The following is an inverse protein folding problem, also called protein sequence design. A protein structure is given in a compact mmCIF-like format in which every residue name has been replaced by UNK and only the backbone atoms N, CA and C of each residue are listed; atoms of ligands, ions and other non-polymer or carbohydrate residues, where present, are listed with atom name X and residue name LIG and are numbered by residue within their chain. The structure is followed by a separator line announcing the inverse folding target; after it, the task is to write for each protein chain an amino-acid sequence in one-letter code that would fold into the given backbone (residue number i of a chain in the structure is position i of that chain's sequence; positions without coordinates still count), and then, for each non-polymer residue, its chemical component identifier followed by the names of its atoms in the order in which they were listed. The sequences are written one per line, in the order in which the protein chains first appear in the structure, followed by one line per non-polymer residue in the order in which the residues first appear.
data_IF_255436930787
#
_entry.id   IF_255436930787
#
_cell.length_a   1.000
_cell.length_b   1.000
_cell.length_c   1.000
_cell.angle_alpha   90.00
_cell.angle_beta   90.00
_cell.angle_gamma   90.00
#
_symmetry.space_group_name_H-M   'P 1'
#
loop_
_entity.id
_entity.type
_entity.pdbx_description
1 polymer ?
#
# COMPACT_ATOMS: atom_id res chain seq x y z
N UNK A 1 5.22 20.01 -11.48
CA UNK A 1 5.66 18.36 -11.72
C UNK A 1 5.14 18.38 -10.53
N UNK A 2 4.33 17.22 -10.55
CA UNK A 2 3.56 16.42 -9.59
C UNK A 2 4.70 15.81 -8.37
N UNK A 3 4.32 16.22 -7.42
CA UNK A 3 5.09 16.22 -6.04
C UNK A 3 4.78 14.14 -5.43
N UNK A 4 6.21 13.89 -5.35
CA UNK A 4 6.45 12.54 -4.79
C UNK A 4 5.59 12.42 -3.41
N UNK A 5 5.13 10.96 -3.02
CA UNK A 5 4.41 10.68 -1.52
C UNK A 5 5.02 10.30 -0.64
N UNK A 6 5.37 10.41 0.11
CA UNK A 6 5.84 9.33 1.41
C UNK A 6 4.65 8.86 2.15
N UNK A 7 4.69 7.45 2.15
CA UNK A 7 3.35 6.85 2.80
C UNK A 7 3.99 5.79 4.39
N UNK A 8 3.61 6.04 5.07
CA UNK A 8 3.86 5.18 5.96
C UNK A 8 2.47 4.06 6.32
N UNK A 9 2.47 2.67 6.25
CA UNK A 9 1.81 1.71 6.28
C UNK A 9 1.80 1.46 7.65
N UNK A 10 0.44 1.24 8.36
CA UNK A 10 0.13 0.73 9.26
C UNK A 10 -0.91 -1.13 8.87
N UNK A 11 0.20 -2.13 9.37
CA UNK A 11 -0.72 -3.09 9.38
C UNK A 11 -0.90 -3.93 10.84
N UNK A 12 -2.32 -3.97 10.61
CA UNK A 12 -2.85 -4.06 11.95
C UNK A 12 -3.69 -5.68 12.24
N UNK A 13 -2.89 -6.09 13.33
CA UNK A 13 -3.53 -7.41 13.84
C UNK A 13 -4.48 -7.27 15.01
N UNK A 14 -5.47 -7.79 15.49
CA UNK A 14 -6.26 -7.53 16.38
C UNK A 14 -6.18 -6.12 17.38
N UNK A 15 -6.34 -5.82 16.40
CA UNK A 15 -6.14 -4.29 17.04
C UNK A 15 -5.06 -3.67 17.13
N UNK A 16 -3.96 -3.85 16.78
CA UNK A 16 -2.65 -3.15 17.59
C UNK A 16 -2.34 -3.48 16.21
N UNK A 17 -1.22 -2.59 15.54
CA UNK A 17 0.13 -2.43 14.50
C UNK A 17 0.95 -3.66 14.91
N UNK A 18 1.43 -4.20 13.63
CA UNK A 18 2.52 -4.91 14.14
C UNK A 18 3.30 -4.86 12.66
N UNK A 19 4.61 -5.67 12.94
CA UNK A 19 4.99 -5.49 11.59
C UNK A 19 6.41 -6.54 12.37
N UNK A 20 6.56 -7.82 10.92
CA UNK A 20 7.61 -8.62 10.99
C UNK A 20 8.27 -8.62 9.67
N UNK A 21 8.77 -10.04 9.11
CA UNK A 21 9.52 -9.61 7.96
C UNK A 21 8.93 -10.89 6.85
N UNK A 22 8.72 -10.64 5.77
CA UNK A 22 8.32 -11.62 5.03
C UNK A 22 6.86 -11.76 5.34
N UNK A 23 5.92 -11.00 6.47
CA UNK A 23 4.79 -11.34 6.93
C UNK A 23 4.59 -12.70 7.90
N UNK A 24 5.82 -12.96 8.42
CA UNK A 24 6.44 -14.07 9.66
C UNK A 24 6.96 -12.88 10.83
N UNK A 25 6.65 -13.57 11.84
CA UNK A 25 7.05 -13.27 13.19
C UNK A 25 7.19 -12.09 13.60
N UNK A 26 5.50 -11.56 13.90
CA UNK A 26 5.22 -10.26 14.21
C UNK A 26 5.13 -9.89 14.96
N UNK A 27 5.47 -8.64 15.57
CA UNK A 27 5.75 -8.28 16.81
C UNK A 27 4.73 -7.01 16.69
N UNK A 28 3.84 -6.77 18.10
CA UNK A 28 3.23 -5.49 18.48
C UNK A 28 4.33 -4.49 18.30
N UNK A 29 3.98 -3.11 17.29
CA UNK A 29 4.73 -1.79 17.86
C UNK A 29 3.83 -0.95 18.65
N UNK A 30 2.38 -0.53 18.40
CA UNK A 30 1.62 0.23 19.15
C UNK A 30 0.17 0.22 18.71
N UNK A 31 -0.42 1.04 19.49
CA UNK A 31 -1.48 1.59 19.30
C UNK A 31 -1.85 2.10 17.78
N UNK A 32 -3.03 1.77 17.08
CA UNK A 32 -3.46 2.49 15.73
C UNK A 32 -3.53 3.38 15.82
N UNK A 33 -4.25 4.09 16.11
CA UNK A 33 -4.58 5.73 16.46
C UNK A 33 -3.31 6.67 17.00
N UNK A 34 -2.95 5.83 17.95
CA UNK A 34 -1.91 6.98 18.17
C UNK A 34 -0.53 6.82 17.08
N UNK A 35 -0.09 6.04 16.67
CA UNK A 35 0.76 5.90 15.09
C UNK A 35 -0.01 7.07 14.25
N UNK A 36 -1.12 6.61 13.64
CA UNK A 36 -1.63 7.76 12.78
C UNK A 36 -1.80 9.32 13.27
N UNK A 37 -1.89 9.47 14.59
CA UNK A 37 -1.60 10.88 14.95
C UNK A 37 0.13 11.27 14.50
N UNK A 38 0.47 10.41 15.20
CA UNK A 38 2.14 10.68 14.87
C UNK A 38 2.64 10.73 13.79
N UNK A 39 2.09 9.89 12.65
CA UNK A 39 2.04 10.30 11.26
C UNK A 39 1.84 11.50 10.00
N UNK A 40 0.60 11.68 10.63
CA UNK A 40 -0.13 13.03 10.31
C UNK A 40 0.74 14.34 10.60
N UNK A 41 1.35 14.04 12.14
CA UNK A 41 2.24 15.28 12.36
C UNK A 41 3.26 15.17 12.14
N UNK A 42 3.49 14.08 11.80
CA UNK A 42 5.25 13.92 10.88
C UNK A 42 5.34 14.42 9.30
N UNK A 43 4.08 14.92 8.80
CA UNK A 43 4.42 15.29 7.73
C UNK A 43 3.77 14.24 6.62
N UNK A 44 3.52 13.13 6.81
CA UNK A 44 2.97 11.65 5.82
C UNK A 44 1.93 12.42 5.28
N UNK A 45 2.61 11.90 3.60
CA UNK A 45 1.53 12.81 2.75
C UNK A 45 0.10 12.29 2.35
N UNK A 46 -0.09 10.76 2.62
CA UNK A 46 -1.10 9.89 2.74
C UNK A 46 -0.47 8.59 4.05
N UNK A 47 -1.99 7.97 4.66
CA UNK A 47 -1.67 7.05 5.72
C UNK A 47 -2.83 5.64 4.92
N UNK A 48 -1.77 4.41 5.17
CA UNK A 48 -2.29 3.22 5.01
C UNK A 48 -2.41 2.35 5.76
N UNK A 49 -3.89 1.69 6.11
CA UNK A 49 -4.08 0.77 7.38
C UNK A 49 -4.74 -0.19 5.87
N UNK A 50 -3.85 -1.25 6.87
CA UNK A 50 -4.22 -2.49 6.47
C UNK A 50 -4.32 -3.86 7.27
N UNK A 51 -5.48 -3.89 7.69
CA UNK A 51 -5.97 -5.49 8.42
C UNK A 51 -5.51 -6.74 7.34
N UNK A 52 -4.22 -6.93 8.61
CA UNK A 52 -3.45 -8.17 7.34
C UNK A 52 -4.16 -9.46 8.14
N UNK A 53 -5.04 -10.11 8.63
CA UNK A 53 -5.77 -11.46 8.85
C UNK A 53 -7.60 -10.84 8.30
N UNK A 54 -8.04 -10.14 8.21
CA UNK A 54 -9.45 -10.15 7.83
C UNK A 54 -9.34 -11.32 6.85
N UNK A 55 -8.65 -11.43 5.70
CA UNK A 55 -8.99 -12.05 4.46
C UNK A 55 -8.40 -13.55 4.82
N UNK A 56 -7.35 -13.65 5.89
CA UNK A 56 -7.22 -14.98 6.34
C UNK A 56 -8.35 -15.92 6.78
N UNK A 57 -8.88 -14.95 8.13
CA UNK A 57 -10.02 -15.28 8.98
C UNK A 57 -11.35 -15.33 8.87
N UNK A 58 -12.01 -14.88 6.99
CA UNK A 58 -12.82 -14.75 6.87
C UNK A 58 -13.75 -13.85 7.30
N UNK A 59 -13.14 -12.59 8.37
CA UNK A 59 -13.87 -11.68 8.90
C UNK A 59 -13.72 -10.50 8.63
N UNK A 60 -15.03 -9.44 8.60
CA UNK A 60 -14.61 -7.93 8.68
C UNK A 60 -13.62 -7.24 9.18
N UNK A 61 -13.54 -6.21 8.48
CA UNK A 61 -12.15 -5.17 8.83
C UNK A 61 -12.71 -4.62 9.97
N UNK A 62 -11.61 -4.01 11.09
CA UNK A 62 -11.37 -3.28 12.12
C UNK A 62 -12.69 -2.21 12.52
N UNK A 63 -13.69 -1.79 12.22
CA UNK A 63 -14.48 -0.88 12.23
C UNK A 63 -14.53 0.54 12.77
N UNK A 64 -14.49 0.00 14.14
CA UNK A 64 -14.29 0.77 15.13
C UNK A 64 -13.14 1.54 15.27
N UNK A 65 -11.96 0.90 15.03
CA UNK A 65 -10.64 1.33 15.05
C UNK A 65 -10.52 2.22 13.53
N UNK A 66 -10.86 2.04 12.97
CA UNK A 66 -10.74 2.69 11.14
C UNK A 66 -11.21 4.16 11.50
N UNK A 67 -12.71 3.88 11.83
CA UNK A 67 -13.57 5.64 12.40
C UNK A 67 -12.78 6.44 13.58
N UNK A 68 -12.05 5.76 14.83
CA UNK A 68 -11.32 6.65 15.57
C UNK A 68 -10.01 6.62 14.91
N UNK A 69 -9.37 6.40 13.61
CA UNK A 69 -8.09 6.73 12.93
C UNK A 69 -8.23 7.59 12.10
N UNK A 70 -10.05 7.12 11.14
CA UNK A 70 -9.82 8.81 10.21
C UNK A 70 -9.63 10.04 11.33
N UNK A 71 -10.48 10.27 12.59
CA UNK A 71 -10.93 11.39 13.42
C UNK A 71 -9.52 11.48 13.46
N UNK A 72 -8.50 11.07 13.67
CA UNK A 72 -7.24 12.12 13.97
C UNK A 72 -6.61 12.07 12.96
N UNK A 73 -6.51 11.99 11.76
CA UNK A 73 -5.71 12.66 10.52
C UNK A 73 -6.70 13.63 9.54
N UNK A 74 -5.53 14.02 8.96
CA UNK A 74 -6.33 15.06 8.12
C UNK A 74 -5.03 15.03 6.65
N UNK A 75 -4.64 13.78 6.68
CA UNK A 75 -4.19 13.46 5.30
C UNK A 75 -5.05 12.09 4.71
N UNK A 76 -5.20 11.85 3.46
CA UNK A 76 -5.68 10.78 2.80
C UNK A 76 -5.47 9.25 3.48
N UNK A 77 -6.90 8.59 3.75
CA UNK A 77 -6.44 7.14 4.07
C UNK A 77 -6.72 6.21 3.14
N UNK A 78 -5.82 4.98 3.23
CA UNK A 78 -6.39 4.17 1.81
C UNK A 78 -6.29 3.11 2.97
N UNK A 79 -7.35 2.22 2.39
CA UNK A 79 -7.77 0.78 4.30
C UNK A 79 -8.19 -0.09 2.98
N UNK A 80 -7.54 -1.14 3.21
CA UNK A 80 -7.55 -2.44 2.50
C UNK A 80 -7.36 -3.93 3.82
N UNK A 81 -7.53 -4.85 3.16
CA UNK A 81 -7.88 -6.10 4.37
C UNK A 81 -9.54 -6.50 4.02
N UNK A 82 -9.61 -7.74 4.03
CA UNK A 82 -11.16 -8.35 4.35
C UNK A 82 -12.39 -7.77 3.23
N UNK A 83 -11.82 -6.72 2.23
CA UNK A 83 -12.42 -5.98 0.76
C UNK A 83 -12.83 -7.00 -0.11
N UNK A 84 -14.32 -7.71 -0.34
CA UNK A 84 -15.00 -9.03 -0.82
C UNK A 84 -15.67 -8.34 -1.88
N UNK A 85 -16.98 -7.49 -1.26
CA UNK A 85 -18.15 -6.84 -2.23
C UNK A 85 -17.69 -5.35 -2.19
N UNK A 86 -19.11 -4.74 -2.82
CA UNK A 86 -18.91 -3.26 -2.59
C UNK A 86 -19.70 -2.86 -1.24
N UNK A 87 -20.57 -4.05 -0.89
CA UNK A 87 -20.68 -3.32 0.51
C UNK A 87 -19.64 -2.98 1.76
N UNK A 88 -18.76 -3.95 1.66
CA UNK A 88 -17.09 -3.48 2.20
C UNK A 88 -16.40 -2.53 1.14
N UNK A 89 -16.59 -1.73 0.33
CA UNK A 89 -16.32 -0.59 -0.25
C UNK A 89 -17.10 0.44 0.84
N UNK A 90 -18.14 0.41 0.92
CA UNK A 90 -19.17 1.25 1.12
C UNK A 90 -19.05 1.29 3.20
N UNK A 91 -19.15 0.59 3.55
CA UNK A 91 -18.81 0.52 4.83
C UNK A 91 -17.20 1.48 5.09
N UNK A 92 -16.43 0.72 4.47
CA UNK A 92 -14.77 1.59 4.70
C UNK A 92 -15.28 2.93 4.61
N UNK A 93 -15.77 3.30 3.38
CA UNK A 93 -15.50 4.38 3.00
C UNK A 93 -16.50 5.49 4.03
N UNK A 94 -17.80 4.80 4.55
CA UNK A 94 -18.15 5.94 5.63
C UNK A 94 -17.79 5.95 6.45
N UNK A 95 -16.59 4.99 7.26
CA UNK A 95 -16.18 4.62 8.44
C UNK A 95 -14.35 5.93 8.18
N UNK A 96 -15.13 6.34 6.99
CA UNK A 96 -13.93 7.94 6.72
C UNK A 96 -12.71 7.51 5.92
N UNK A 97 -12.40 6.44 5.34
CA UNK A 97 -11.54 6.10 4.25
C UNK A 97 -11.78 6.72 2.56
N UNK A 98 -10.31 7.54 2.35
CA UNK A 98 -10.51 8.33 0.91
C UNK A 98 -10.59 7.39 0.16
N UNK A 99 -10.07 6.10 0.05
CA UNK A 99 -9.50 4.94 -0.81
C UNK A 99 -9.86 3.72 -0.50
N UNK A 100 -10.06 2.40 -1.31
CA UNK A 100 -10.20 1.12 -0.86
C UNK A 100 -9.31 0.53 -1.69
N UNK A 101 -8.37 -0.40 -0.76
CA UNK A 101 -7.35 -0.94 -1.55
C UNK A 101 -8.44 -2.55 -1.42
N UNK A 102 -8.23 -2.85 -2.54
CA UNK A 102 -8.42 -4.49 -2.53
C UNK A 102 -7.33 -5.08 -3.39
N UNK A 103 -7.14 -6.84 -3.20
CA UNK A 103 -6.36 -7.35 -3.35
C UNK A 103 -7.15 -8.85 -3.73
N UNK A 104 -7.29 -9.99 -2.83
CA UNK A 104 -7.16 -11.46 -2.94
C UNK A 104 -9.35 -11.41 -3.03
N UNK A 105 -9.64 -9.78 -2.97
CA UNK A 105 -11.22 -10.11 -3.30
C UNK A 105 -11.23 -9.79 -4.63
N UNK A 106 -10.51 -8.71 -5.23
CA UNK A 106 -10.63 -8.43 -6.89
C UNK A 106 -9.93 -10.02 -7.48
N UNK A 107 -9.06 -10.87 -7.54
CA UNK A 107 -8.88 -11.69 -7.67
C UNK A 107 -10.22 -12.81 -7.68
N UNK A 108 -10.71 -13.29 -6.52
CA UNK A 108 -11.47 -13.83 -6.65
C UNK A 108 -12.78 -13.38 -7.70
N UNK A 109 -13.18 -12.35 -7.36
CA UNK A 109 -14.57 -11.21 -8.01
C UNK A 109 -13.61 -10.46 -9.05
N UNK A 110 -12.89 -10.26 -10.24
CA UNK A 110 -12.38 -9.05 -11.08
C UNK A 110 -13.14 -7.88 -11.55
N UNK A 111 -14.84 -8.37 -11.43
CA UNK A 111 -15.56 -7.34 -11.68
C UNK A 111 -15.54 -6.18 -10.52
N UNK A 112 -15.60 -6.47 -8.92
CA UNK A 112 -15.49 -5.72 -7.96
C UNK A 112 -14.62 -4.47 -8.22
N UNK A 113 -13.67 -4.44 -9.60
CA UNK A 113 -12.90 -3.16 -9.58
C UNK A 113 -13.41 -2.46 -10.00
N UNK A 114 -14.71 -2.97 -11.36
CA UNK A 114 -15.49 -1.93 -12.28
C UNK A 114 -16.19 -1.54 -11.48
N UNK A 115 -17.08 -2.30 -10.66
CA UNK A 115 -18.03 -1.63 -10.50
C UNK A 115 -18.08 -0.77 -9.22
N UNK A 116 -17.12 -1.09 -8.31
CA UNK A 116 -16.42 0.13 -7.60
C UNK A 116 -16.26 1.37 -7.93
N UNK A 117 -15.55 1.60 -9.25
CA UNK A 117 -15.06 2.23 -9.96
C UNK A 117 -16.08 2.98 -10.60
N UNK A 118 -16.96 2.46 -11.07
CA UNK A 118 -18.41 3.39 -11.46
C UNK A 118 -19.37 3.55 -10.37
N UNK A 119 -18.99 3.09 -9.07
CA UNK A 119 -20.18 3.85 -8.04
C UNK A 119 -19.59 4.85 -7.30
N UNK A 120 -18.31 5.20 -7.21
CA UNK A 120 -17.80 5.62 -6.26
C UNK A 120 -16.44 6.26 -6.65
N UNK A 121 -15.93 6.44 -8.01
CA UNK A 121 -14.95 6.87 -9.12
C UNK A 121 -14.15 5.90 -8.87
N UNK A 122 -13.15 6.04 -10.35
CA UNK A 122 -11.63 5.06 -10.34
C UNK A 122 -10.90 5.75 -8.74
N UNK A 123 -10.35 6.49 -8.60
CA UNK A 123 -9.65 7.71 -7.82
C UNK A 123 -10.07 6.73 -6.30
N UNK A 124 -11.31 6.04 -6.04
CA UNK A 124 -11.32 5.50 -4.62
C UNK A 124 -11.12 4.12 -4.46
N UNK A 125 -10.51 3.17 -5.98
CA UNK A 125 -9.96 2.30 -5.88
C UNK A 125 -8.84 1.99 -6.09
N UNK A 126 -7.90 1.85 -5.36
CA UNK A 126 -6.44 1.18 -5.02
C UNK A 126 -6.26 -0.16 -5.54
N UNK A 127 -6.15 -0.65 -6.73
CA UNK A 127 -5.41 -1.95 -6.74
C UNK A 127 -4.11 -2.73 -6.42
N UNK A 128 -3.98 -3.80 -5.09
CA UNK A 128 -3.01 -3.94 -4.45
C UNK A 128 -2.33 -5.12 -5.22
N UNK A 129 -1.18 -5.43 -5.26
CA UNK A 129 -0.87 -6.79 -5.54
C UNK A 129 0.21 -7.25 -5.11
N UNK A 130 0.07 -8.43 -4.59
CA UNK A 130 1.28 -8.90 -3.50
C UNK A 130 2.09 -9.75 -5.10
N UNK A 131 3.20 -9.03 -5.09
CA UNK A 131 3.79 -10.18 -6.40
C UNK A 131 5.26 -10.73 -5.58
N UNK A 132 5.84 -12.00 -6.50
CA UNK A 132 6.81 -12.62 -6.60
C UNK A 132 7.42 -13.39 -7.68
N UNK A 133 8.39 -13.17 -7.30
CA UNK A 133 9.49 -13.90 -8.90
C UNK A 133 9.12 -15.18 -8.67
N UNK A 134 9.08 -16.26 -9.40
CA UNK A 134 9.01 -17.81 -9.84
C UNK A 134 9.16 -18.38 -10.97
N UNK A 135 10.60 -18.71 -10.94
CA UNK A 135 11.13 -19.22 -12.58
C UNK A 135 11.29 -18.09 -13.29
N UNK A 136 11.37 -16.93 -12.74
CA UNK A 136 11.65 -15.99 -13.65
C UNK A 136 10.68 -14.61 -14.41
N UNK A 137 9.82 -15.61 -13.60
CA UNK A 137 8.13 -14.84 -13.78
C UNK A 137 7.74 -13.81 -12.47
N UNK A 138 6.58 -12.74 -12.76
CA UNK A 138 5.96 -12.33 -11.98
C UNK A 138 4.75 -12.98 -11.80
N UNK A 139 4.69 -13.59 -10.68
CA UNK A 139 3.48 -13.88 -10.35
C UNK A 139 3.16 -13.32 -8.95
N UNK A 140 0.84 -13.42 -9.02
CA UNK A 140 0.34 -12.82 -8.19
C UNK A 140 0.37 -13.85 -6.94
N UNK A 141 0.54 -13.71 -6.18
CA UNK A 141 0.29 -14.14 -4.67
C UNK A 141 -0.98 -13.15 -3.83
N UNK A 142 -1.55 -14.38 -2.91
CA UNK A 142 -3.10 -13.84 -2.26
C UNK A 142 -2.75 -14.06 -0.80
N UNK A 143 -3.71 -14.16 -0.10
CA UNK A 143 -3.75 -14.23 1.57
C UNK A 143 -2.24 -13.45 1.75
N UNK A 144 -1.87 -12.34 1.61
CA UNK A 144 -0.81 -11.80 2.72
C UNK A 144 0.49 -11.88 1.92
N UNK A 145 0.78 -12.70 0.39
CA UNK A 145 1.67 -13.04 0.43
C UNK A 145 2.47 -14.82 0.11
N UNK A 146 1.18 -15.09 0.75
CA UNK A 146 1.05 -16.69 1.72
C UNK A 146 0.84 -18.07 0.32
N UNK A 147 -0.33 -17.27 -0.45
CA UNK A 147 -0.62 -18.53 -1.98
C UNK A 147 -0.18 -17.88 -3.50
N UNK A 148 0.32 -18.84 -4.22
CA UNK A 148 0.82 -18.91 -5.12
C UNK A 148 -0.42 -18.64 -5.69
N UNK A 149 -1.05 -17.80 -6.75
CA UNK A 149 -1.76 -17.96 -7.71
C UNK A 149 -2.07 -18.25 -8.98
N UNK A 150 -0.70 -18.40 -9.60
CA UNK A 150 -0.57 -18.77 -10.76
C UNK A 150 -0.63 -17.84 -11.98
N UNK A 151 -0.96 -16.81 -11.42
CA UNK A 151 -1.59 -15.18 -12.41
C UNK A 151 -0.41 -14.93 -12.62
N UNK A 152 -0.09 -14.35 -13.93
CA UNK A 152 0.93 -13.36 -14.28
C UNK A 152 0.50 -12.25 -13.92
N UNK A 153 1.55 -11.26 -12.70
CA UNK A 153 1.11 -10.05 -12.30
C UNK A 153 1.30 -9.22 -13.15
N UNK A 154 1.69 -8.87 -14.16
CA UNK A 154 2.05 -7.62 -15.13
C UNK A 154 0.34 -7.61 -15.92
N UNK A 155 0.04 -8.88 -16.43
CA UNK A 155 -1.22 -9.11 -17.44
C UNK A 155 -2.32 -8.70 -16.37
N UNK A 156 -1.94 -9.25 -15.00
CA UNK A 156 -3.36 -9.26 -14.19
C UNK A 156 -3.80 -7.06 -13.45
N UNK A 157 -2.32 -6.41 -13.55
CA UNK A 157 -2.22 -4.94 -13.69
C UNK A 157 -3.06 -4.74 -14.42
N UNK A 158 -2.83 -4.80 -15.70
CA UNK A 158 -2.89 -3.80 -16.92
C UNK A 158 -4.48 -4.09 -17.52
N UNK A 159 -4.84 -5.95 -16.60
CA UNK A 159 -6.72 -5.34 -16.30
C UNK A 159 -7.05 -5.27 -15.58
N UNK A 160 -6.65 -4.98 -14.72
CA UNK A 160 -6.97 -4.54 -12.97
C UNK A 160 -7.39 -2.85 -13.69
N UNK A 161 -6.20 -1.57 -14.03
CA UNK A 161 -6.56 -0.87 -14.68
C UNK A 161 -7.64 -0.49 -15.49
N UNK A 162 -7.57 -1.42 -16.67
CA UNK A 162 -8.50 -1.54 -17.87
C UNK A 162 -9.75 -1.61 -17.21
N UNK A 163 -10.01 -2.03 -16.36
CA UNK A 163 -11.03 -2.26 -15.53
C UNK A 163 -11.63 -1.31 -14.25
N UNK A 164 -10.35 -0.40 -14.45
CA UNK A 164 -11.21 0.80 -13.62
C UNK A 164 -10.45 1.33 -12.38
N UNK A 165 -9.37 0.21 -11.72
CA UNK A 165 -8.25 0.72 -10.71
C UNK A 165 -7.45 1.82 -11.23
N UNK A 166 -7.88 3.48 -9.89
CA UNK A 166 -6.97 4.38 -10.32
C UNK A 166 -5.69 4.54 -9.52
N UNK A 167 -5.19 3.46 -8.97
CA UNK A 167 -4.23 3.62 -8.15
C UNK A 167 -3.57 2.45 -8.39
N UNK A 168 -2.32 2.06 -8.25
CA UNK A 168 -1.52 0.59 -7.61
C UNK A 168 -0.65 0.83 -6.82
N UNK A 169 -1.17 -0.28 -5.50
CA UNK A 169 0.23 -0.72 -5.01
C UNK A 169 0.75 -2.09 -5.31
N UNK A 170 2.12 -1.64 -4.95
CA UNK A 170 2.96 -2.77 -5.96
C UNK A 170 4.02 -3.28 -4.86
N UNK A 171 3.52 -4.41 -4.41
CA UNK A 171 4.48 -4.75 -2.99
C UNK A 171 5.24 -6.22 -3.81
N UNK A 172 6.58 -5.88 -3.57
CA UNK A 172 7.80 -7.20 -3.85
C UNK A 172 7.61 -7.82 -2.44
N UNK A 173 7.00 -9.11 -2.82
CA UNK A 173 7.66 -9.91 -1.43
C UNK A 173 9.08 -10.19 -1.32
N UNK A 174 9.66 -10.08 -2.51
CA UNK A 174 11.10 -10.83 -2.71
C UNK A 174 12.40 -9.52 -2.09
N UNK A 175 11.74 -8.29 -1.97
CA UNK A 175 12.03 -7.52 -1.27
C UNK A 175 11.54 -6.59 0.27
N UNK A 176 10.18 -7.59 0.35
CA UNK A 176 9.75 -6.88 1.80
C UNK A 176 10.20 -7.51 3.27
N UNK A 177 10.56 -6.37 3.74
CA UNK A 177 11.61 -6.72 5.13
C UNK A 177 12.88 -6.98 5.08
N UNK A 178 13.45 -6.94 3.97
CA UNK A 178 15.29 -7.37 3.64
C UNK A 178 15.65 -5.84 3.91
N UNK A 179 14.94 -4.55 3.15
CA UNK A 179 15.83 -3.51 3.99
C UNK A 179 17.27 -3.05 2.87
N UNK A 180 16.81 -3.52 1.34
CA UNK A 180 18.15 -3.30 0.30
C UNK A 180 17.18 -2.53 -0.47
N UNK A 181 16.58 -2.07 -0.40
CA UNK A 181 16.15 -1.16 -1.69
C UNK A 181 14.88 -1.77 -2.16
N UNK A 182 14.02 -1.18 -3.18
CA UNK A 182 12.70 -1.83 -3.69
C UNK A 182 13.10 -2.29 -5.15
N UNK A 183 12.27 -2.95 -5.47
CA UNK A 183 12.58 -3.79 -6.50
C UNK A 183 12.26 -3.07 -8.11
N UNK A 184 13.12 -2.78 -8.08
CA UNK A 184 13.08 -1.42 -9.55
C UNK A 184 13.04 -2.06 -10.49
N UNK A 185 13.28 -3.41 -11.18
CA UNK A 185 12.74 -3.94 -12.22
C UNK A 185 11.58 -4.56 -12.11
N UNK A 186 10.57 -4.61 -11.26
CA UNK A 186 9.57 -4.86 -11.24
C UNK A 186 8.71 -4.01 -11.49
N UNK A 187 9.11 -2.44 -10.87
CA UNK A 187 8.42 -1.34 -11.18
C UNK A 187 8.41 -0.85 -12.16
N UNK A 188 9.69 -1.13 -12.83
CA UNK A 188 9.69 -0.07 -14.39
C UNK A 188 9.43 -1.36 -15.38
N UNK A 189 9.03 -2.99 -14.90
CA UNK A 189 7.99 -3.15 -15.67
C UNK A 189 6.35 -2.68 -15.92
N UNK A 190 6.13 -2.40 -14.77
CA UNK A 190 4.52 -2.12 -14.05
C UNK A 190 4.50 -0.67 -14.71
N UNK A 191 5.49 0.09 -14.68
CA UNK A 191 5.04 1.77 -15.30
C UNK A 191 5.26 1.48 -16.61
N UNK A 192 5.74 0.59 -17.36
CA UNK A 192 5.89 0.46 -18.90
C UNK A 192 4.65 0.31 -19.55
N UNK A 193 3.88 -0.24 -18.85
CA UNK A 193 2.39 -0.56 -19.37
C UNK A 193 0.91 -0.17 -18.65
N UNK A 194 1.51 0.55 -17.33
CA UNK A 194 -0.05 1.66 -17.36
C UNK A 194 0.23 2.62 -16.87
N UNK A 195 -0.40 3.79 -16.60
CA UNK A 195 -0.60 5.25 -16.66
C UNK A 195 -1.09 5.97 -15.15
N UNK A 196 -1.67 4.95 -14.56
CA UNK A 196 -2.07 4.98 -13.53
C UNK A 196 -1.22 5.33 -12.71
N UNK A 197 -1.23 5.75 -10.97
CA UNK A 197 -0.55 6.54 -9.96
C UNK A 197 0.06 5.08 -9.83
N UNK A 198 1.80 4.84 -9.08
CA UNK A 198 1.79 3.46 -8.40
C UNK A 198 2.64 3.98 -7.46
N UNK A 199 2.48 3.50 -6.54
CA UNK A 199 2.75 3.53 -4.87
C UNK A 199 4.15 2.01 -5.29
N UNK A 200 5.41 2.61 -4.61
CA UNK A 200 6.36 1.38 -4.70
C UNK A 200 5.86 0.87 -3.10
N UNK A 201 5.85 -0.48 -2.80
CA UNK A 201 5.91 -0.64 -1.58
C UNK A 201 7.25 -2.72 -1.46
N UNK A 202 7.56 -2.82 -0.12
CA UNK A 202 8.73 -3.45 -0.16
C UNK A 202 10.06 -3.15 -0.39
N UNK A 203 10.82 -3.04 0.53
CA UNK A 203 12.31 -3.54 0.35
C UNK A 203 12.96 -1.75 1.08
N UNK A 204 12.20 -1.03 1.06
CA UNK A 204 12.71 0.33 1.77
C UNK A 204 13.65 0.34 3.20
N UNK A 205 14.85 0.67 3.07
CA UNK A 205 15.88 0.41 4.73
C UNK A 205 16.08 1.71 4.71
N UNK A 206 16.48 2.70 4.07
CA UNK A 206 16.92 4.03 4.19
C UNK A 206 16.69 5.16 3.05
N UNK A 207 17.71 6.66 3.50
CA UNK A 207 16.46 7.80 2.88
C UNK A 207 17.27 7.41 1.20
N UNK A 208 18.30 6.64 1.11
CA UNK A 208 18.42 7.02 -0.50
C UNK A 208 17.98 5.77 -1.28
N UNK A 209 17.44 5.11 -1.01
CA UNK A 209 16.26 4.12 -1.53
C UNK A 209 15.23 4.80 -1.89
N UNK A 210 14.80 6.06 -1.39
CA UNK A 210 13.55 6.43 -2.36
C UNK A 210 14.15 7.62 -3.01
N UNK A 211 15.18 7.94 -3.03
CA UNK A 211 16.01 8.94 -4.40
C UNK A 211 15.89 8.14 -4.71
N UNK A 212 16.83 7.16 -5.18
CA UNK A 212 16.62 5.64 -6.03
C UNK A 212 15.31 5.70 -6.83
N UNK A 213 14.33 4.95 -5.92
CA UNK A 213 13.02 4.93 -6.65
C UNK A 213 12.54 5.89 -7.57
N UNK A 214 12.55 7.47 -6.99
CA UNK A 214 11.68 8.73 -7.46
C UNK A 214 12.71 9.28 -8.78
N UNK A 215 14.04 8.06 -9.06
CA UNK A 215 14.95 8.92 -10.75
C UNK A 215 14.12 7.78 -11.11
N UNK A 216 13.27 6.77 -11.23
CA UNK A 216 12.85 5.56 -12.11
C UNK A 216 11.19 6.82 -12.44
N UNK A 217 11.14 6.48 -13.45
CA UNK A 217 9.49 6.59 -14.18
C UNK A 217 8.26 6.35 -13.73
N UNK A 218 7.17 7.27 -13.47
CA UNK A 218 6.24 6.15 -13.58
C UNK A 218 5.73 5.89 -11.72
N UNK A 219 7.09 6.02 -10.84
CA UNK A 219 6.98 6.20 -9.42
C UNK A 219 6.43 7.48 -9.19
N UNK A 220 5.14 7.21 -8.27
CA UNK A 220 4.41 8.06 -7.65
C UNK A 220 4.60 8.29 -6.12
N UNK A 221 4.78 7.68 -5.68
CA UNK A 221 5.33 7.07 -3.96
C UNK A 221 5.36 6.04 -3.61
N UNK A 222 6.34 6.40 -2.65
CA UNK A 222 7.16 5.36 -1.59
C UNK A 222 6.32 4.72 -0.53
N UNK A 223 5.98 3.62 -0.03
CA UNK A 223 5.77 2.77 1.19
C UNK A 223 6.34 2.11 1.65
N UNK A 224 6.70 2.76 2.93
CA UNK A 224 6.86 1.67 4.09
C UNK A 224 6.36 1.52 5.61
N UNK A 225 6.90 0.70 6.15
CA UNK A 225 6.42 0.28 7.63
C UNK A 225 7.51 0.62 8.46
N UNK A 226 8.54 -0.34 8.60
CA UNK A 226 9.66 -1.02 9.44
C UNK A 226 10.17 0.52 9.85
N UNK A 227 10.99 0.69 8.73
CA UNK A 227 12.08 1.65 9.06
C UNK A 227 11.58 3.54 10.11
N UNK A 228 10.05 3.45 9.52
CA UNK A 228 9.14 4.74 10.20
C UNK A 228 9.09 4.10 11.41
N UNK A 229 8.48 3.16 11.61
CA UNK A 229 7.80 2.74 13.13
C UNK A 229 9.03 2.25 14.08
N UNK A 230 10.17 2.09 13.70
CA UNK A 230 11.08 2.19 14.80
C UNK A 230 12.07 3.44 14.50
N UNK A 231 11.44 4.27 13.93
CA UNK A 231 12.32 6.05 13.94
C UNK A 231 13.40 5.20 13.42
N UNK A 232 13.95 4.45 12.35
CA UNK A 232 14.90 4.44 11.67
C UNK A 232 15.10 5.32 10.42
N UNK A 233 14.44 5.88 10.09
CA UNK A 233 14.25 7.26 8.97
C UNK A 233 12.53 7.91 9.82
N UNK A 234 13.01 9.32 9.94
CA UNK A 234 11.93 9.83 10.35
C UNK A 234 11.28 10.91 9.10
N UNK A 235 10.04 11.15 9.18
CA UNK A 235 9.28 11.52 7.89
C UNK A 235 9.84 12.59 7.61
N UNK A 236 9.94 13.38 8.42
CA UNK A 236 10.51 15.03 7.64
C UNK A 236 12.10 15.44 7.56
N UNK A 237 12.72 14.66 7.77
CA UNK A 237 14.22 14.34 7.74
C UNK A 237 14.45 13.28 5.87
N UNK A 238 13.47 12.69 6.21
CA UNK A 238 13.65 11.84 4.32
C UNK A 238 12.89 13.42 3.55
N UNK A 239 12.20 13.68 3.24
CA UNK A 239 11.22 15.14 2.69
C UNK A 239 12.56 15.79 2.60
N UNK A 240 13.34 15.98 3.56
CA UNK A 240 14.32 17.30 3.32
C UNK A 240 15.34 16.66 2.54
N UNK A 241 15.76 15.65 2.79
CA UNK A 241 17.05 14.54 1.95
C UNK A 241 16.28 14.50 0.61
N UNK A 242 15.61 14.25 0.46
CA UNK A 242 14.53 13.70 -0.68
C UNK A 242 14.74 15.32 -1.83
N UNK A 243 14.43 16.31 -1.12
CA UNK A 243 14.39 17.97 -2.03
C UNK A 243 15.56 18.20 -1.69
N UNK A 244 16.84 18.03 -0.92
CA UNK A 244 18.09 18.49 -1.21
C UNK A 244 19.09 17.64 -2.50
N UNK A 245 18.36 16.37 -2.45
CA UNK A 245 18.73 15.58 -3.97
C UNK A 245 17.55 15.72 -5.20
N UNK A 246 16.88 16.59 -5.37
CA UNK A 246 16.10 17.20 -6.31
C UNK A 246 15.17 15.80 -6.58
N UNK A 247 14.53 15.64 -5.73
CA UNK A 247 13.17 15.15 -5.81
C UNK A 247 11.89 16.18 -4.88
N UNK A 248 11.15 16.46 -5.84
CA UNK A 248 9.88 17.15 -5.43
C UNK A 248 8.68 16.48 -4.94
N UNK A 249 9.10 17.48 -3.24
CA UNK A 249 8.30 16.59 -2.21
C UNK A 249 7.12 17.44 -1.68
N UNK A 250 6.39 17.50 -1.16
CA UNK A 250 5.82 18.55 -0.02
C UNK A 250 5.97 18.70 1.46
N UNK A 251 6.75 19.65 2.04
CA UNK A 251 6.94 19.53 3.05
C UNK A 251 6.08 19.94 4.27
#
# INVERSE_FOLDING_TARGET
MITKRIIPCLDVKNGRVVKGTNFEGLRDMADPVEMARYYNAAGADELVFYDITASVEGRTLFTDILTRVAREIFIPLTVGGGINSLEDFDRVLKCGADKVSVNSGAIRNPAIIGEAAKKYGDQCVVLSCDIKRVDGRFLLFTKGGRENTGIDALRWIEQGVANGAGELVINSIDTDGVKNGFDLELLDEVASRVSVPIIASGGAGKKEDFTELFRHKGMDAGLAASIFHTKQVEIHDLKQYLRENGVEVRL
#
